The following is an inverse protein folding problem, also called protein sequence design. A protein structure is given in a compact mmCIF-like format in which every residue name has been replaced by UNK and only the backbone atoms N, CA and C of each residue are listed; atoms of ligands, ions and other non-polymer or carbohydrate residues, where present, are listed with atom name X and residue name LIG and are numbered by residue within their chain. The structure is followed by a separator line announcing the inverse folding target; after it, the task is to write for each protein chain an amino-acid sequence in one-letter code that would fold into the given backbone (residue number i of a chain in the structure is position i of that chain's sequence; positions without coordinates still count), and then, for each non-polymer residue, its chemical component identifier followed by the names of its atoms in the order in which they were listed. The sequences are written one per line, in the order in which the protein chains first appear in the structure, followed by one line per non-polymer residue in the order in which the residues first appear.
data_IF_661822836222
#
_entry.id   IF_661822836222
#
_cell.length_a   1.000
_cell.length_b   1.000
_cell.length_c   1.000
_cell.angle_alpha   90.00
_cell.angle_beta   90.00
_cell.angle_gamma   90.00
#
_symmetry.space_group_name_H-M   'P 1'
#
loop_
_entity.id
_entity.type
_entity.pdbx_description
1 polymer ?
#
# COMPACT_ATOMS: atom_id res chain seq x y z
N UNK A 1 -4.29 10.44 21.36
CA UNK A 1 -4.03 9.24 21.50
C UNK A 1 -5.53 8.63 20.74
N UNK A 2 -5.31 7.07 20.32
CA UNK A 2 -6.92 6.28 20.00
C UNK A 2 -7.03 4.68 20.36
N UNK A 3 -5.80 4.30 21.24
CA UNK A 3 -6.17 3.41 21.85
C UNK A 3 -5.25 1.99 20.77
N UNK A 4 -5.06 2.36 19.74
CA UNK A 4 -4.47 1.22 18.82
C UNK A 4 -3.09 0.39 19.62
N UNK A 5 -2.67 1.07 20.08
CA UNK A 5 -1.16 0.61 20.67
C UNK A 5 -1.23 -0.47 21.66
N UNK A 6 -2.35 0.84 22.53
CA UNK A 6 -2.94 -0.15 23.72
C UNK A 6 -3.50 -1.59 23.89
N UNK A 7 -3.89 -1.86 22.20
CA UNK A 7 -4.99 -3.20 22.21
C UNK A 7 -3.79 -4.03 21.63
N UNK A 8 -2.89 -3.64 20.90
CA UNK A 8 -1.93 -4.21 20.54
C UNK A 8 -0.62 -4.98 21.68
N UNK A 9 -0.59 -4.13 22.30
CA UNK A 9 0.17 -4.32 23.89
C UNK A 9 -0.68 -5.49 24.60
N UNK A 10 -1.78 -5.22 24.68
CA UNK A 10 -2.83 -6.22 25.52
C UNK A 10 -2.86 -8.01 25.17
N UNK A 11 -2.93 -8.04 23.97
CA UNK A 11 -3.52 -8.60 23.30
C UNK A 11 -2.23 -9.39 22.76
N UNK A 12 -1.29 -8.62 22.63
CA UNK A 12 0.31 -9.86 22.88
C UNK A 12 0.75 -10.29 24.60
N UNK A 13 0.15 -9.17 25.34
CA UNK A 13 0.66 -10.15 26.73
C UNK A 13 -0.53 -10.60 27.27
N UNK A 14 -1.70 -10.91 26.47
CA UNK A 14 -2.59 -12.14 26.53
C UNK A 14 -1.84 -13.66 26.12
N UNK A 15 -1.27 -13.01 24.87
CA UNK A 15 -1.08 -14.47 24.11
C UNK A 15 0.24 -14.98 24.51
N UNK A 16 1.07 -13.87 25.48
CA UNK A 16 2.30 -14.38 26.02
C UNK A 16 3.38 -14.76 24.50
N UNK A 17 4.24 -16.28 24.97
CA UNK A 17 5.09 -16.94 23.82
C UNK A 17 3.91 -16.84 22.39
N UNK A 18 3.00 -16.84 22.52
CA UNK A 18 2.68 -17.06 21.08
C UNK A 18 2.13 -15.94 20.33
N UNK A 19 2.70 -14.81 21.11
CA UNK A 19 2.73 -13.61 20.09
C UNK A 19 4.51 -12.79 19.96
N UNK A 20 4.89 -12.26 19.15
CA UNK A 20 5.99 -11.79 18.88
C UNK A 20 5.81 -10.50 18.25
N UNK A 21 6.84 -9.55 18.16
CA UNK A 21 7.33 -8.58 17.64
C UNK A 21 7.99 -8.70 16.03
N UNK A 22 8.01 -8.24 15.30
CA UNK A 22 8.95 -8.78 13.79
C UNK A 22 9.08 -6.81 13.37
N UNK A 23 10.59 -7.14 12.95
CA UNK A 23 10.91 -5.98 12.67
C UNK A 23 10.35 -5.25 11.22
N UNK A 24 10.15 -4.42 10.74
CA UNK A 24 8.98 -3.76 9.63
C UNK A 24 9.84 -4.62 8.41
N UNK A 25 11.10 -4.07 8.35
CA UNK A 25 11.93 -4.24 7.44
C UNK A 25 11.85 -5.44 7.08
N UNK A 26 11.24 -6.48 7.19
CA UNK A 26 11.41 -8.22 6.82
C UNK A 26 10.21 -8.14 6.22
N UNK A 27 9.06 -6.84 6.30
CA UNK A 27 7.58 -7.16 5.00
C UNK A 27 7.93 -5.87 4.00
N UNK A 28 9.00 -5.19 4.29
CA UNK A 28 9.14 -3.87 3.07
C UNK A 28 10.28 -4.36 1.68
N UNK A 29 9.95 -3.58 0.98
CA UNK A 29 10.32 -3.99 0.06
C UNK A 29 12.02 -2.82 -0.39
N UNK A 30 12.84 -4.26 0.22
CA UNK A 30 14.55 -3.60 0.23
C UNK A 30 15.22 -3.94 -0.43
N UNK A 31 14.69 -3.67 -1.88
CA UNK A 31 15.02 -4.27 -3.31
C UNK A 31 16.01 -5.75 -3.42
N UNK A 32 16.23 -6.29 -4.43
CA UNK A 32 17.58 -7.73 -4.65
C UNK A 32 18.53 -7.80 -3.41
N UNK A 33 18.58 -6.97 -2.46
CA UNK A 33 19.40 -7.57 -1.15
C UNK A 33 18.44 -8.34 -0.18
N UNK A 34 17.95 -9.14 -0.64
CA UNK A 34 18.32 -10.16 0.84
C UNK A 34 18.74 -10.20 1.88
N UNK A 35 19.18 -8.87 2.71
CA UNK A 35 19.98 -8.87 4.08
C UNK A 35 20.34 -10.23 4.32
N UNK A 36 21.36 -10.58 4.95
CA UNK A 36 21.60 -12.02 6.14
C UNK A 36 20.61 -11.20 7.11
N UNK A 37 19.86 -10.07 7.31
CA UNK A 37 19.35 -9.84 8.77
C UNK A 37 17.73 -10.51 8.50
N UNK A 38 17.39 -10.25 7.19
CA UNK A 38 16.24 -10.49 6.86
C UNK A 38 15.55 -12.10 7.10
N UNK A 39 16.18 -12.95 6.46
CA UNK A 39 16.77 -14.12 6.95
C UNK A 39 16.09 -14.65 8.78
N UNK A 40 17.17 -14.02 9.05
CA UNK A 40 16.98 -14.42 11.10
C UNK A 40 15.95 -13.55 11.53
N UNK A 41 15.31 -12.43 11.12
CA UNK A 41 13.97 -12.33 11.22
C UNK A 41 12.61 -12.69 11.09
N UNK A 42 12.46 -13.88 9.70
CA UNK A 42 11.82 -14.63 9.38
C UNK A 42 11.73 -15.86 10.41
N UNK A 43 12.83 -16.45 10.79
CA UNK A 43 13.07 -17.06 12.15
C UNK A 43 12.19 -17.07 13.69
N UNK A 44 11.72 -15.44 14.04
CA UNK A 44 11.33 -15.27 14.55
C UNK A 44 10.17 -15.61 14.87
N UNK A 45 9.18 -16.15 13.47
CA UNK A 45 8.05 -16.25 13.14
C UNK A 45 7.34 -17.22 13.73
N UNK A 46 8.27 -18.49 13.98
CA UNK A 46 8.36 -19.78 14.44
C UNK A 46 7.52 -20.06 15.57
N UNK A 47 6.03 -20.77 15.12
CA UNK A 47 5.45 -20.85 16.43
C UNK A 47 4.33 -20.13 16.65
N UNK A 48 4.47 -18.68 16.30
CA UNK A 48 3.65 -17.37 16.66
C UNK A 48 2.33 -17.39 16.03
N UNK A 49 1.31 -17.16 16.67
CA UNK A 49 0.17 -16.93 16.26
C UNK A 49 -0.24 -15.46 16.05
N UNK A 50 0.29 -14.20 16.53
CA UNK A 50 0.54 -12.87 16.43
C UNK A 50 1.86 -12.76 16.48
N UNK A 51 2.03 -12.03 14.76
CA UNK A 51 3.18 -11.37 14.31
C UNK A 51 2.81 -9.85 14.38
N UNK A 52 3.09 -8.99 15.62
CA UNK A 52 3.35 -7.67 15.07
C UNK A 52 4.37 -6.85 14.85
N UNK A 53 4.30 -5.93 13.80
CA UNK A 53 4.83 -4.93 13.50
C UNK A 53 4.44 -3.36 13.51
N UNK A 54 5.67 -2.82 14.32
CA UNK A 54 4.77 -1.28 15.03
C UNK A 54 6.09 -0.18 14.15
N UNK A 55 5.34 0.71 13.45
CA UNK A 55 5.86 1.69 13.15
C UNK A 55 6.43 1.78 11.64
N UNK A 56 5.68 1.84 10.68
CA UNK A 56 6.50 1.96 9.61
C UNK A 56 6.76 3.77 8.99
N UNK A 57 7.65 4.00 8.58
CA UNK A 57 7.36 5.46 7.74
C UNK A 57 6.43 5.23 6.91
N UNK A 58 6.12 6.66 6.39
CA UNK A 58 5.08 7.07 5.18
C UNK A 58 6.10 6.70 4.05
N UNK A 59 7.05 7.04 3.83
CA UNK A 59 7.95 6.23 2.48
C UNK A 59 7.88 4.79 2.32
N UNK A 60 7.65 3.56 2.88
CA UNK A 60 7.81 2.62 3.37
C UNK A 60 7.06 2.05 1.96
N UNK A 61 7.40 0.84 1.48
CA UNK A 61 7.20 0.42 0.15
C UNK A 61 7.22 -1.27 0.65
N UNK A 62 5.62 -1.94 0.94
CA UNK A 62 5.60 -3.24 1.26
C UNK A 62 5.35 -3.77 0.24
N UNK A 63 6.55 -4.84 0.67
CA UNK A 63 6.63 -6.05 -0.51
C UNK A 63 5.66 -6.82 -0.54
N UNK A 64 5.31 -6.85 -1.99
CA UNK A 64 4.00 -7.58 -2.25
C UNK A 64 4.38 -9.61 -2.39
N UNK A 65 5.15 -9.84 -3.11
CA UNK A 65 6.01 -10.98 -2.77
C UNK A 65 5.95 -11.37 -1.06
N UNK A 66 6.83 -10.68 -0.39
CA UNK A 66 6.49 -11.34 0.90
C UNK A 66 5.47 -11.20 2.02
N UNK A 67 4.99 -10.27 1.31
CA UNK A 67 3.32 -10.22 2.12
C UNK A 67 2.44 -11.70 1.49
N UNK A 68 2.79 -12.23 0.36
CA UNK A 68 2.11 -13.15 -0.14
C UNK A 68 2.75 -14.47 0.32
N UNK A 69 3.87 -14.84 0.70
CA UNK A 69 4.81 -15.84 1.51
C UNK A 69 4.20 -15.62 2.68
N UNK A 70 4.31 -14.98 3.19
CA UNK A 70 3.61 -14.73 5.09
C UNK A 70 2.31 -14.73 5.49
N UNK A 71 1.89 -14.17 4.49
CA UNK A 71 0.00 -14.35 4.83
C UNK A 71 -0.51 -15.78 3.90
N UNK A 72 0.20 -16.66 3.54
CA UNK A 72 0.17 -17.78 2.85
C UNK A 72 0.30 -19.44 3.79
N UNK A 73 -0.30 -20.48 3.57
CA UNK A 73 0.05 -21.66 4.14
C UNK A 73 1.23 -22.16 3.47
N UNK A 74 1.61 -21.43 2.58
CA UNK A 74 3.16 -22.55 2.54
C UNK A 74 4.20 -22.21 2.72
N UNK A 75 4.89 -23.38 3.57
CA UNK A 75 5.90 -23.48 3.60
C UNK A 75 6.96 -22.30 3.08
N UNK A 76 8.23 -21.96 4.02
CA UNK A 76 9.02 -20.39 3.93
C UNK A 76 10.59 -21.13 4.50
N UNK A 77 11.48 -21.06 4.05
CA UNK A 77 12.82 -21.26 4.48
C UNK A 77 13.32 -20.20 5.62
N UNK A 78 13.85 -20.19 6.45
CA UNK A 78 14.47 -19.12 7.59
C UNK A 78 15.42 -19.43 8.01
N UNK A 79 16.52 -18.96 8.60
CA UNK A 79 17.85 -19.37 9.22
C UNK A 79 17.87 -18.58 10.34
N UNK A 80 18.10 -18.98 11.48
CA UNK A 80 18.89 -18.43 12.53
C UNK A 80 20.43 -18.32 12.48
N UNK A 81 20.79 -17.05 12.93
CA UNK A 81 22.44 -16.58 13.26
C UNK A 81 22.97 -18.00 13.31
N UNK A 82 24.69 -18.20 12.67
CA UNK A 82 25.35 -19.48 12.80
C UNK A 82 24.25 -20.72 13.01
N UNK A 83 23.38 -20.86 12.41
CA UNK A 83 22.72 -22.30 12.35
C UNK A 83 21.95 -22.71 11.28
N UNK A 84 21.59 -24.02 10.29
CA UNK A 84 21.39 -24.24 9.77
C UNK A 84 19.76 -23.73 9.13
N UNK A 85 19.78 -23.42 7.54
CA UNK A 85 18.44 -22.80 7.31
C UNK A 85 17.19 -24.09 7.47
N UNK A 86 15.98 -23.83 7.91
CA UNK A 86 14.91 -24.72 8.42
C UNK A 86 13.74 -24.29 7.82
N UNK A 87 12.66 -25.13 7.86
CA UNK A 87 11.47 -24.45 7.12
C UNK A 87 10.86 -24.20 8.35
N UNK A 88 9.94 -23.42 7.92
CA UNK A 88 8.43 -22.68 8.82
C UNK A 88 7.47 -22.78 8.30
N UNK A 89 6.06 -23.50 8.79
CA UNK A 89 4.88 -22.84 8.58
C UNK A 89 4.13 -22.03 9.09
N UNK A 90 3.49 -21.49 8.20
CA UNK A 90 3.06 -20.33 8.78
C UNK A 90 2.05 -20.52 9.58
N UNK A 91 2.09 -19.82 11.07
CA UNK A 91 0.68 -20.21 11.75
C UNK A 91 0.18 -18.86 12.45
N UNK A 92 1.32 -17.51 11.95
CA UNK A 92 0.76 -16.13 12.49
C UNK A 92 0.00 -15.82 11.30
N UNK A 93 -0.44 -14.71 12.19
CA UNK A 93 -1.48 -13.42 12.06
C UNK A 93 -0.52 -12.03 11.99
N UNK A 94 -0.16 -11.48 10.98
CA UNK A 94 0.66 -10.41 10.76
C UNK A 94 -0.38 -9.19 10.97
N UNK A 95 0.26 -8.60 11.99
CA UNK A 95 -0.31 -7.46 12.25
C UNK A 95 0.30 -5.88 12.47
N UNK A 96 0.16 -4.70 11.50
CA UNK A 96 0.69 -3.80 11.17
C UNK A 96 -0.05 -3.23 11.87
N UNK A 97 0.96 -2.33 13.20
CA UNK A 97 0.86 -1.34 14.00
C UNK A 97 1.03 -0.07 13.59
N UNK A 98 0.23 0.69 12.74
CA UNK A 98 1.00 2.11 12.28
C UNK A 98 0.18 3.00 11.95
N UNK A 99 0.68 4.37 12.25
CA UNK A 99 -0.01 5.42 11.82
C UNK A 99 0.07 6.34 10.18
N UNK A 100 0.91 5.75 9.45
CA UNK A 100 0.91 5.92 7.84
C UNK A 100 0.63 4.75 7.30
N UNK A 101 -0.38 4.92 6.07
CA UNK A 101 -0.54 3.74 5.21
C UNK A 101 1.01 3.32 4.34
N UNK A 102 1.60 2.50 4.03
CA UNK A 102 2.54 2.24 3.15
C UNK A 102 1.81 2.12 1.57
N UNK A 103 3.34 2.28 1.00
CA UNK A 103 2.89 2.42 -0.54
C UNK A 103 2.91 0.56 -0.72
N UNK A 104 2.02 0.63 -1.59
CA UNK A 104 1.57 -0.27 -2.39
C UNK A 104 1.53 -0.49 -3.60
N UNK A 105 2.43 -1.18 -4.33
CA UNK A 105 2.64 -1.10 -5.85
C UNK A 105 1.94 -2.17 -6.81
N UNK A 106 1.74 -2.98 -5.95
CA UNK A 106 0.97 -4.31 -6.83
C UNK A 106 -0.40 -4.37 -6.99
N UNK A 107 -0.81 -4.53 -7.82
CA UNK A 107 -2.06 -4.26 -8.37
C UNK A 107 -2.95 -5.77 -8.21
N UNK A 108 -2.13 -6.93 -8.07
CA UNK A 108 -2.78 -7.93 -8.25
C UNK A 108 -4.09 -8.27 -7.04
N UNK A 109 -4.64 -8.84 -7.26
CA UNK A 109 -5.87 -9.25 -6.05
C UNK A 109 -5.52 -9.99 -5.38
N UNK A 110 -4.33 -11.21 -5.30
CA UNK A 110 -3.95 -11.90 -4.49
C UNK A 110 -3.31 -11.20 -2.96
N UNK A 111 -2.72 -10.13 -3.84
CA UNK A 111 -2.35 -8.88 -2.29
C UNK A 111 -3.08 -8.24 -1.39
N UNK A 112 -4.01 -7.90 -2.18
CA UNK A 112 -5.44 -7.12 -1.74
C UNK A 112 -6.14 -7.81 -0.95
N UNK A 113 -6.80 -8.92 -1.22
CA UNK A 113 -7.54 -9.60 -0.87
C UNK A 113 -7.17 -10.22 0.81
N UNK A 114 -5.81 -10.58 0.70
CA UNK A 114 -4.94 -11.13 2.55
C UNK A 114 -5.11 -9.64 3.19
N UNK A 115 -5.26 -8.40 3.04
CA UNK A 115 -5.09 -7.01 3.65
C UNK A 115 -6.78 -6.64 4.26
N UNK A 116 -6.50 -6.93 5.61
CA UNK A 116 -7.61 -5.93 6.40
C UNK A 116 -7.12 -4.97 6.85
N UNK A 117 -7.99 -3.66 7.23
CA UNK A 117 -7.85 -2.44 7.39
C UNK A 117 -8.64 -2.37 8.57
N UNK A 118 -8.31 -1.61 9.20
CA UNK A 118 -9.33 -1.28 10.68
C UNK A 118 -8.93 0.01 11.24
N UNK A 119 -9.55 0.69 10.97
CA UNK A 119 -9.49 2.51 10.71
C UNK A 119 -9.50 3.07 12.32
N UNK A 120 -9.02 3.65 13.22
CA UNK A 120 -8.87 3.77 14.42
C UNK A 120 -8.96 5.59 14.33
N UNK A 121 -10.12 5.89 13.96
CA UNK A 121 -10.44 7.33 13.85
C UNK A 121 -10.73 8.37 15.34
N UNK A 122 -11.16 7.70 16.07
CA UNK A 122 -11.44 8.09 17.29
C UNK A 122 -10.47 8.78 17.93
N UNK A 123 -10.46 9.81 18.10
CA UNK A 123 -9.63 10.51 19.32
C UNK A 123 -9.96 10.54 20.87
N UNK A 124 -9.04 9.86 21.82
CA UNK A 124 -9.64 10.65 22.92
C UNK A 124 -9.59 11.68 23.64
N UNK A 125 -10.80 12.13 24.14
CA UNK A 125 -10.27 13.81 24.77
C UNK A 125 -9.48 13.06 25.64
N UNK A 126 -8.27 13.96 26.87
CA UNK A 126 -7.50 14.47 27.15
C UNK A 126 -8.05 13.83 28.40
N UNK A 127 -9.38 14.44 28.71
CA UNK A 127 -10.27 14.28 30.08
C UNK A 127 -10.45 13.04 30.56
N UNK A 128 -10.77 11.99 28.73
CA UNK A 128 -11.16 10.87 28.98
C UNK A 128 -9.90 9.60 29.00
N UNK A 129 -8.57 10.17 29.12
CA UNK A 129 -8.05 9.11 29.30
C UNK A 129 -7.56 8.47 30.83
N UNK A 130 -7.71 7.11 30.63
CA UNK A 130 -7.75 6.48 31.89
C UNK A 130 -6.62 6.18 31.91
N UNK A 131 -5.96 6.63 33.26
CA UNK A 131 -4.76 6.20 33.79
C UNK A 131 -5.19 4.88 34.54
N UNK A 132 -3.60 4.22 34.57
CA UNK A 132 -3.40 2.52 34.47
C UNK A 132 -4.54 1.79 33.59
N UNK A 133 -4.45 2.46 32.25
CA UNK A 133 -5.55 1.13 31.41
C UNK A 133 -5.40 0.20 31.18
N UNK A 134 -3.74 -0.56 30.64
CA UNK A 134 -2.69 -1.66 30.64
C UNK A 134 -2.98 -2.47 31.93
N UNK A 135 -3.11 -2.14 33.25
CA UNK A 135 -3.65 -2.83 34.17
C UNK A 135 -5.18 -3.54 34.46
N UNK A 136 -5.50 -2.36 34.34
CA UNK A 136 -7.15 -2.30 34.30
C UNK A 136 -7.34 -3.64 33.00
N UNK A 137 -6.93 -3.76 31.72
CA UNK A 137 -7.43 -4.61 30.62
C UNK A 137 -6.73 -5.68 31.10
N UNK A 138 -5.30 -5.96 32.09
CA UNK A 138 -4.80 -7.10 32.16
C UNK A 138 -5.44 -7.72 33.70
N UNK A 139 -6.52 -7.29 34.44
CA UNK A 139 -7.19 -7.41 35.71
C UNK A 139 -8.46 -8.45 34.56
N UNK A 140 -9.23 -7.76 33.37
CA UNK A 140 -10.00 -8.19 33.11
C UNK A 140 -9.22 -9.16 31.85
N UNK A 141 -8.18 -9.83 31.68
CA UNK A 141 -7.22 -10.91 30.84
C UNK A 141 -8.14 -12.39 30.00
N UNK A 142 -8.82 -12.95 31.15
CA UNK A 142 -9.70 -13.88 31.23
C UNK A 142 -10.63 -13.35 30.52
N UNK A 143 -11.79 -12.33 30.36
CA UNK A 143 -12.64 -12.12 29.73
C UNK A 143 -12.30 -11.61 28.19
N UNK A 144 -10.99 -10.91 28.43
CA UNK A 144 -10.93 -10.45 26.76
C UNK A 144 -10.04 -11.37 26.15
N UNK A 145 -9.56 -12.81 26.21
CA UNK A 145 -8.87 -14.42 26.05
C UNK A 145 -10.49 -15.20 25.31
N UNK A 146 -11.55 -15.03 26.52
CA UNK A 146 -13.00 -15.38 26.13
C UNK A 146 -13.32 -14.50 24.29
N UNK A 147 -13.16 -13.56 24.36
CA UNK A 147 -13.39 -12.91 23.38
C UNK A 147 -12.91 -13.56 21.96
N UNK A 148 -11.62 -13.22 22.11
CA UNK A 148 -10.62 -13.30 21.25
C UNK A 148 -11.03 -15.41 20.87
N UNK A 149 -11.17 -16.24 21.53
CA UNK A 149 -11.74 -17.56 21.13
C UNK A 149 -13.06 -17.50 20.39
N UNK A 150 -13.94 -16.26 21.55
CA UNK A 150 -15.73 -16.40 20.67
C UNK A 150 -15.03 -16.25 18.95
N UNK A 151 -14.48 -15.37 18.57
CA UNK A 151 -13.67 -14.77 16.90
C UNK A 151 -13.39 -15.90 16.57
N UNK A 152 -12.22 -16.99 17.18
CA UNK A 152 -12.03 -17.80 16.31
C UNK A 152 -12.82 -18.94 16.28
N UNK A 153 -13.76 -18.96 16.82
CA UNK A 153 -15.19 -20.12 16.45
C UNK A 153 -15.91 -19.56 15.59
N UNK A 154 -15.76 -18.47 15.50
CA UNK A 154 -17.21 -17.76 14.60
C UNK A 154 -16.19 -17.72 13.14
N UNK A 155 -15.19 -17.52 13.20
CA UNK A 155 -14.05 -17.81 11.69
C UNK A 155 -14.01 -19.70 11.31
N UNK A 156 -13.90 -20.32 12.14
CA UNK A 156 -13.46 -21.82 12.22
C UNK A 156 -14.99 -22.08 11.29
N UNK A 157 -16.39 -21.31 12.31
CA UNK A 157 -17.84 -22.09 11.94
C UNK A 157 -18.08 -21.27 10.58
N UNK A 158 -17.40 -19.89 9.99
CA UNK A 158 -17.90 -19.33 8.58
C UNK A 158 -17.01 -20.03 7.72
N UNK A 159 -15.55 -20.85 8.08
CA UNK A 159 -14.40 -21.49 7.17
C UNK A 159 -13.79 -19.85 6.60
N UNK A 160 -13.53 -19.30 7.53
CA UNK A 160 -12.51 -17.88 7.37
C UNK A 160 -13.57 -16.62 7.24
N UNK A 161 -12.85 -15.36 7.15
CA UNK A 161 -13.44 -14.27 6.64
C UNK A 161 -13.89 -14.22 5.27
N UNK A 162 -15.00 -14.53 4.96
CA UNK A 162 -15.48 -15.02 3.44
C UNK A 162 -15.62 -13.35 3.10
N UNK A 163 -16.38 -13.19 2.14
CA UNK A 163 -16.44 -11.72 1.66
C UNK A 163 -17.85 -11.32 2.20
N UNK A 164 -19.04 -12.56 2.55
CA UNK A 164 -20.06 -12.82 3.36
C UNK A 164 -19.81 -11.87 4.64
N UNK A 165 -18.99 -12.30 5.87
CA UNK A 165 -18.78 -12.47 6.90
C UNK A 165 -17.82 -11.07 7.68
N UNK A 166 -16.98 -10.14 6.57
CA UNK A 166 -15.39 -9.73 6.67
C UNK A 166 -16.80 -8.47 6.49
N UNK A 167 -16.55 -7.72 7.74
CA UNK A 167 -16.86 -6.17 8.46
C UNK A 167 -17.30 -5.05 7.32
N UNK A 168 -18.21 -4.34 6.88
CA UNK A 168 -18.22 -3.44 5.59
C UNK A 168 -17.24 -2.44 5.75
N UNK A 169 -16.98 -1.64 7.15
CA UNK A 169 -16.28 -0.60 7.07
C UNK A 169 -14.47 -1.31 6.69
N UNK A 170 -14.04 -2.73 7.21
CA UNK A 170 -12.83 -3.17 6.67
C UNK A 170 -12.83 -3.28 5.46
N UNK A 171 -13.69 -3.93 4.27
CA UNK A 171 -14.06 -3.96 3.11
C UNK A 171 -13.69 -2.20 2.72
N UNK A 172 -14.54 -1.41 3.04
CA UNK A 172 -14.62 -0.28 2.31
C UNK A 172 -13.16 0.30 2.33
N UNK A 173 -12.30 0.72 3.78
CA UNK A 173 -11.01 1.44 3.76
C UNK A 173 -10.21 0.22 2.85
N UNK A 174 -10.14 -1.03 2.76
CA UNK A 174 -9.23 -1.55 1.81
C UNK A 174 -9.52 -1.37 0.28
N UNK A 175 -10.56 -0.99 -0.19
CA UNK A 175 -11.03 -0.39 -1.34
C UNK A 175 -10.72 0.85 -1.93
N UNK A 176 -10.83 2.04 -0.65
CA UNK A 176 -10.43 3.14 -0.42
C UNK A 176 -9.11 3.35 -0.64
N UNK A 177 -8.22 2.30 0.42
CA UNK A 177 -6.56 2.06 0.13
C UNK A 177 -6.27 1.72 -1.45
N UNK A 178 -7.17 0.73 -1.62
CA UNK A 178 -6.50 0.26 -3.20
C UNK A 178 -6.83 1.26 -4.09
N UNK A 179 -7.53 2.24 -3.98
CA UNK A 179 -8.01 3.55 -5.00
C UNK A 179 -7.15 4.31 -5.26
N UNK A 180 -6.74 5.10 -3.50
CA UNK A 180 -5.33 5.04 -3.45
C UNK A 180 -3.94 5.25 -3.62
N UNK A 181 -4.23 3.96 -4.02
CA UNK A 181 -2.85 3.25 -4.47
C UNK A 181 -2.61 3.14 -6.52
N UNK A 182 -3.84 3.77 -6.72
CA UNK A 182 -4.08 3.62 -8.45
C UNK A 182 -4.03 4.99 -8.43
N UNK A 183 -2.70 5.67 -8.42
CA UNK A 183 -2.87 6.98 -8.77
C UNK A 183 -2.36 7.44 -10.57
N UNK A 184 -2.50 5.78 -11.24
CA UNK A 184 -2.50 6.19 -12.99
C UNK A 184 -4.25 6.49 -13.11
N UNK A 185 -5.02 5.74 -12.65
CA UNK A 185 -6.71 5.84 -12.66
C UNK A 185 -6.92 7.05 -12.11
N UNK A 186 -6.49 7.57 -11.45
CA UNK A 186 -6.80 9.29 -11.17
C UNK A 186 -6.12 10.01 -11.58
N UNK A 187 -5.12 10.14 -11.93
CA UNK A 187 -3.98 10.69 -12.45
C UNK A 187 -5.03 10.84 -14.13
N UNK A 188 -5.13 9.72 -14.94
CA UNK A 188 -6.15 9.85 -16.02
C UNK A 188 -7.24 9.98 -16.40
N UNK A 189 -8.36 9.99 -15.02
CA UNK A 189 -9.44 10.52 -14.93
C UNK A 189 -9.38 12.54 -14.72
N UNK A 190 -8.52 12.76 -14.24
CA UNK A 190 -8.09 14.05 -13.66
C UNK A 190 -7.73 14.98 -15.33
N UNK A 191 -6.35 14.82 -15.45
CA UNK A 191 -5.72 15.07 -16.38
C UNK A 191 -5.46 14.66 -18.09
N UNK A 192 -6.14 13.50 -17.99
CA UNK A 192 -6.52 13.07 -19.76
C UNK A 192 -7.92 12.26 -19.43
N UNK A 193 -8.29 12.64 -21.35
CA UNK A 193 -9.32 12.23 -21.49
C UNK A 193 -9.08 10.86 -23.13
N UNK A 194 -10.05 9.79 -22.95
CA UNK A 194 -9.54 8.67 -24.07
C UNK A 194 -10.29 9.33 -25.01
N UNK A 195 -9.01 9.25 -25.97
CA UNK A 195 -9.63 9.90 -28.16
C UNK A 195 -8.72 9.52 -28.69
N UNK A 196 -9.20 8.19 -29.59
CA UNK A 196 -8.38 6.85 -30.40
C UNK A 196 -7.31 8.20 -31.24
N UNK A 197 -8.20 8.99 -32.11
CA UNK A 197 -7.80 10.06 -32.80
C UNK A 197 -6.34 10.98 -32.18
N UNK A 198 -6.36 11.07 -31.31
CA UNK A 198 -5.03 12.00 -30.32
C UNK A 198 -3.77 11.42 -30.17
N UNK A 199 -3.40 12.44 -30.07
CA UNK A 199 -1.81 11.86 -29.41
C UNK A 199 -0.90 13.20 -28.56
N UNK A 200 -0.14 12.46 -27.47
CA UNK A 200 0.17 13.50 -26.72
C UNK A 200 2.08 13.37 -27.02
N UNK A 201 2.19 14.37 -26.55
CA UNK A 201 3.78 14.64 -26.59
C UNK A 201 4.41 14.03 -25.03
N UNK A 202 5.50 13.56 -25.35
CA UNK A 202 5.85 12.64 -24.19
C UNK A 202 6.32 13.65 -22.96
N UNK A 203 7.21 14.65 -23.19
CA UNK A 203 7.64 15.69 -22.78
C UNK A 203 6.78 16.66 -22.19
N UNK A 204 5.02 16.91 -22.52
CA UNK A 204 4.04 17.61 -22.10
C UNK A 204 3.25 16.58 -21.28
N UNK A 205 2.87 15.64 -21.40
CA UNK A 205 2.58 14.49 -20.49
C UNK A 205 3.21 14.30 -19.15
N UNK A 206 4.76 13.99 -19.12
CA UNK A 206 5.73 14.08 -18.11
C UNK A 206 5.14 15.33 -17.46
N UNK A 207 5.46 16.62 -17.73
CA UNK A 207 5.53 17.75 -16.79
C UNK A 207 4.00 18.04 -16.67
N UNK A 208 2.76 17.68 -16.72
CA UNK A 208 1.89 17.69 -16.33
C UNK A 208 1.44 16.78 -15.67
N UNK A 209 2.20 15.59 -15.69
CA UNK A 209 2.03 14.28 -14.72
C UNK A 209 3.33 14.66 -13.67
N UNK A 210 4.31 15.15 -13.71
CA UNK A 210 5.01 15.54 -12.40
C UNK A 210 4.11 16.68 -11.71
N UNK A 211 3.88 17.70 -11.96
CA UNK A 211 2.86 18.81 -11.31
C UNK A 211 1.59 17.88 -10.55
N UNK A 212 1.07 16.78 -11.41
CA UNK A 212 0.13 16.38 -10.61
C UNK A 212 0.41 15.80 -9.38
N UNK A 213 1.33 14.83 -9.71
CA UNK A 213 1.84 13.60 -8.97
C UNK A 213 2.36 14.57 -7.06
N UNK A 214 3.31 15.49 -7.62
CA UNK A 214 3.70 16.47 -6.15
C UNK A 214 3.14 16.91 -5.82
N UNK A 215 1.72 17.57 -5.82
CA UNK A 215 0.73 18.00 -5.26
C UNK A 215 -0.07 17.03 -4.91
N UNK A 216 -0.66 15.84 -5.26
CA UNK A 216 -1.14 15.14 -4.45
C UNK A 216 -0.71 14.15 -3.73
N UNK A 217 0.76 13.86 -3.85
CA UNK A 217 1.81 12.58 -2.82
C UNK A 217 2.80 13.35 -2.76
N UNK A 218 3.37 14.63 -2.22
CA UNK A 218 4.10 15.24 -2.18
C UNK A 218 5.30 15.12 -2.11
N UNK A 219 5.46 14.69 -2.88
CA UNK A 219 7.23 13.50 -3.10
C UNK A 219 7.53 13.30 -4.99
N UNK A 220 8.34 13.56 -5.66
CA UNK A 220 8.87 13.48 -7.07
C UNK A 220 8.09 11.93 -7.48
N UNK A 221 7.37 12.30 -8.56
CA UNK A 221 6.91 11.54 -9.84
C UNK A 221 8.32 10.12 -9.95
N UNK A 222 7.49 8.67 -10.04
CA UNK A 222 8.24 7.84 -10.13
C UNK A 222 7.77 7.51 -12.09
N UNK A 223 8.46 8.66 -12.62
CA UNK A 223 8.29 8.81 -14.14
C UNK A 223 8.11 7.49 -14.76
N UNK A 224 9.60 6.75 -14.77
CA UNK A 224 9.24 5.41 -15.48
C UNK A 224 8.26 4.59 -15.38
N UNK A 225 7.76 4.35 -14.28
CA UNK A 225 5.91 3.85 -14.11
C UNK A 225 5.11 4.56 -15.08
N UNK A 226 5.16 6.08 -14.78
CA UNK A 226 4.19 6.38 -16.51
C UNK A 226 3.92 5.25 -17.46
N UNK A 227 5.22 5.74 -17.97
CA UNK A 227 5.61 4.94 -19.07
C UNK A 227 4.82 3.60 -19.05
N UNK A 228 5.75 2.80 -18.37
CA UNK A 228 4.91 1.78 -18.24
C UNK A 228 3.89 1.05 -18.12
N UNK A 229 2.91 1.68 -16.86
CA UNK A 229 1.71 2.11 -16.55
C UNK A 229 0.35 2.55 -18.20
N UNK A 230 1.23 3.35 -18.93
CA UNK A 230 0.79 3.70 -19.94
C UNK A 230 0.44 2.71 -20.84
N UNK A 231 1.22 2.15 -21.52
CA UNK A 231 1.51 0.93 -21.99
C UNK A 231 0.59 -0.49 -21.65
N UNK A 232 0.89 -0.49 -20.27
CA UNK A 232 -0.33 -1.56 -19.52
C UNK A 232 -1.83 -1.30 -20.13
N UNK A 233 -1.76 -0.15 -20.08
CA UNK A 233 -3.68 0.23 -20.51
C UNK A 233 -3.90 0.70 -21.59
N UNK A 234 -2.57 -0.03 -22.36
CA UNK A 234 -2.84 -0.15 -23.93
C UNK A 234 -2.44 1.03 -24.89
N UNK A 235 -1.50 2.15 -24.33
CA UNK A 235 -1.29 3.38 -25.24
C UNK A 235 -0.40 3.40 -25.61
N UNK A 236 -0.59 3.50 -26.91
CA UNK A 236 0.41 2.97 -28.09
C UNK A 236 2.03 3.85 -28.03
N UNK A 237 3.03 3.79 -27.80
CA UNK A 237 4.26 4.74 -28.21
C UNK A 237 4.32 4.62 -29.73
N UNK A 238 4.64 6.22 -29.83
CA UNK A 238 4.76 6.47 -31.04
C UNK A 238 5.54 8.13 -31.49
N UNK A 239 6.14 8.05 -32.89
CA UNK A 239 6.80 9.79 -32.57
C UNK A 239 6.86 10.09 -34.05
N UNK A 240 6.78 11.44 -34.06
CA UNK A 240 6.00 12.18 -35.45
C UNK A 240 7.55 12.94 -36.36
N UNK A 241 8.66 12.09 -35.42
CA UNK A 241 10.15 12.32 -36.12
C UNK A 241 10.47 13.73 -35.53
N UNK A 242 10.19 14.28 -34.70
CA UNK A 242 10.49 15.26 -33.73
C UNK A 242 10.67 14.70 -32.14
N UNK A 243 9.37 14.61 -31.55
CA UNK A 243 9.27 14.18 -30.69
C UNK A 243 8.76 12.51 -30.10
N UNK A 244 9.33 12.10 -29.42
CA UNK A 244 8.55 11.21 -28.73
C UNK A 244 6.69 11.00 -28.18
N UNK A 245 5.53 10.48 -29.06
CA UNK A 245 4.52 10.58 -28.73
C UNK A 245 3.60 9.37 -27.68
N UNK A 246 2.49 9.38 -27.20
CA UNK A 246 1.86 8.48 -26.47
C UNK A 246 0.19 8.84 -27.39
N UNK A 247 -0.08 7.36 -28.03
CA UNK A 247 -1.55 7.32 -28.70
C UNK A 247 -3.26 7.02 -27.58
N UNK A 248 -3.92 7.62 -28.39
CA UNK A 248 -5.02 7.20 -27.53
C UNK A 248 -5.60 8.16 -26.64
N UNK A 249 -5.32 9.21 -26.60
CA UNK A 249 -5.48 10.31 -25.27
C UNK A 249 -5.49 11.32 -25.41
N UNK A 250 -5.72 12.61 -24.65
CA UNK A 250 -5.66 13.85 -25.17
C UNK A 250 -5.35 14.30 -23.55
N UNK A 251 -4.70 15.58 -23.26
CA UNK A 251 -4.65 16.19 -21.56
C UNK A 251 -5.70 17.13 -21.84
N UNK A 252 -6.33 17.09 -20.94
CA UNK A 252 -7.20 18.05 -20.33
C UNK A 252 -6.79 19.32 -19.79
N UNK A 253 -7.18 20.60 -20.68
CA UNK A 253 -6.54 22.16 -20.43
C UNK A 253 -7.36 22.49 -19.48
N UNK A 254 -8.18 22.16 -18.79
CA UNK A 254 -8.66 23.10 -17.65
C UNK A 254 -8.22 22.13 -16.13
N UNK A 255 -7.58 20.81 -16.12
CA UNK A 255 -6.91 20.63 -15.19
C UNK A 255 -6.36 21.50 -14.43
N UNK A 256 -5.92 21.65 -12.98
CA UNK A 256 -5.15 22.26 -12.30
C UNK A 256 -3.60 21.99 -12.63
N UNK A 257 -3.13 20.80 -12.93
CA UNK A 257 -1.75 20.19 -13.44
C UNK A 257 -1.69 20.64 -14.13
N UNK A 258 -2.52 20.38 -15.41
CA UNK A 258 -1.83 21.57 -16.66
C UNK A 258 -1.93 22.91 -16.62
N UNK A 259 -2.86 23.44 -16.51
CA UNK A 259 -2.96 25.04 -16.23
C UNK A 259 -1.58 25.29 -15.28
N UNK A 260 -1.25 24.97 -14.00
CA UNK A 260 0.38 25.10 -13.40
C UNK A 260 1.79 24.79 -14.21
N UNK A 261 0.88 23.52 -15.35
CA UNK A 261 2.61 23.13 -16.22
C UNK A 261 2.97 24.72 -17.57
N UNK A 262 1.62 24.41 -17.75
CA UNK A 262 1.81 25.71 -18.68
C UNK A 262 2.08 27.66 -18.03
N UNK A 263 1.73 27.40 -17.41
CA UNK A 263 2.32 28.33 -16.71
C UNK A 263 3.52 29.00 -16.24
N UNK A 264 4.50 27.42 -16.08
CA UNK A 264 5.58 27.12 -15.16
C UNK A 264 6.49 27.04 -16.97
N UNK A 265 6.09 26.49 -17.76
CA UNK A 265 6.77 26.35 -19.08
C UNK A 265 7.15 28.06 -19.55
N UNK A 266 6.08 28.63 -19.66
CA UNK A 266 5.74 30.33 -19.67
C UNK A 266 7.05 31.16 -19.59
N UNK A 267 6.81 30.89 -17.79
CA UNK A 267 7.99 31.48 -16.75
C UNK A 267 9.47 30.87 -17.52
N UNK A 268 9.55 29.69 -17.81
CA UNK A 268 10.91 29.19 -18.64
C UNK A 268 11.54 29.94 -19.48
N UNK A 269 10.28 30.28 -20.31
CA UNK A 269 10.69 30.68 -22.14
C UNK A 269 10.16 29.98 -23.22
N UNK A 270 9.92 28.80 -22.80
CA UNK A 270 9.00 27.92 -23.43
C UNK A 270 8.16 27.86 -24.09
N UNK A 271 7.80 28.13 -25.13
CA UNK A 271 6.02 28.19 -25.32
C UNK A 271 5.74 26.57 -25.62
N UNK A 272 4.72 26.28 -24.84
CA UNK A 272 3.75 25.36 -24.33
C UNK A 272 3.69 24.56 -25.96
N UNK A 273 4.49 23.67 -26.31
CA UNK A 273 3.96 22.87 -27.58
C UNK A 273 2.39 21.97 -27.63
N UNK A 274 1.90 22.94 -28.52
CA UNK A 274 0.38 22.48 -28.52
C UNK A 274 -0.04 21.38 -28.88
N UNK A 275 -0.33 20.25 -28.32
CA UNK A 275 -0.92 19.40 -28.26
C UNK A 275 -1.26 19.38 -29.75
N UNK A 276 -1.78 18.87 -30.75
CA UNK A 276 -3.13 19.11 -31.78
C UNK A 276 -3.16 18.34 -33.00
N UNK A 277 -4.24 18.24 -33.24
CA UNK A 277 -4.83 18.05 -35.10
C UNK A 277 -3.83 16.71 -35.06
N UNK A 278 -4.77 15.84 -36.08
CA UNK A 278 -3.94 14.38 -36.55
C UNK A 278 -3.55 15.15 -37.67
N UNK A 279 -2.39 13.92 -37.53
CA UNK A 279 -1.33 14.30 -38.86
C UNK A 279 -1.97 14.70 -40.24
N UNK A 280 -1.68 15.73 -41.00
CA UNK A 280 -2.02 16.08 -42.19
C UNK A 280 -1.80 15.05 -43.18
N UNK A 281 -2.27 14.29 -43.44
CA UNK A 281 -1.92 13.40 -44.80
C UNK A 281 -1.75 11.94 -45.06
N UNK A 282 -2.60 11.21 -44.74
CA UNK A 282 -2.56 9.71 -45.67
C UNK A 282 -3.67 9.98 -46.82
#
# INVERSE_FOLDING_TARGET
LNGKTTFAKIMQRILGDYAGQVEPETLMNLGDKASPGAMSSLAQLRGLRLAITSESESTDVLSASMLKKLASRGRFRAKMMRQDTFEIEPSHKLWFDTNHMMTVRDRDDGTWRRMHIVRWSNKIPEKDIISNLDERLWAEREGIFQWMLRGAQRWFLHGALSAAHEPHRVKQEVANYRADQDWFAAFFAECCVADRDSSVICPDLKGVFEIWFKDNHGRLPPTMQLWKALTEHGYEAGTNGVHRLRHGFKLVPQSVAYQKWVKAEAAAGVPPVRTNGPPKGW
#
